data_IF_048554947326
#
_entry.id   IF_048554947326
#
_cell.length_a   1.000
_cell.length_b   1.000
_cell.length_c   1.000
_cell.angle_alpha   90.00
_cell.angle_beta   90.00
_cell.angle_gamma   90.00
#
_symmetry.space_group_name_H-M   'P 1'
#
loop_
_entity.id
_entity.type
_entity.pdbx_description
1 polymer ?
#
# COMPACT_ATOMS: atom_id res chain seq x y z
N UNK A 1 -35.10 -1.45 -21.60
CA UNK A 1 -35.14 -2.55 -20.17
C UNK A 1 -32.89 -2.54 -19.76
N UNK A 2 -32.59 -2.64 -20.33
CA UNK A 2 -31.46 -3.69 -19.32
C UNK A 2 -30.39 -1.98 -18.41
N UNK A 3 -30.42 -0.55 -19.04
CA UNK A 3 -29.81 0.25 -18.69
C UNK A 3 -30.28 0.52 -17.07
N UNK A 4 -31.37 0.71 -16.97
CA UNK A 4 -31.68 0.92 -15.41
C UNK A 4 -31.77 0.14 -14.35
N UNK A 5 -31.32 -1.10 -14.72
CA UNK A 5 -31.61 -2.20 -13.96
C UNK A 5 -29.74 -2.38 -13.72
N UNK A 6 -28.53 -1.98 -14.42
CA UNK A 6 -27.92 -2.42 -14.71
C UNK A 6 -27.14 -1.10 -13.81
N UNK A 7 -27.78 0.66 -14.01
CA UNK A 7 -27.54 1.78 -13.36
C UNK A 7 -27.96 1.56 -11.97
N UNK A 8 -28.84 0.81 -11.65
CA UNK A 8 -29.60 0.83 -10.15
C UNK A 8 -28.66 -0.45 -9.24
N UNK A 9 -28.23 -1.75 -10.11
CA UNK A 9 -27.25 -2.45 -9.42
C UNK A 9 -26.00 -2.34 -9.39
N UNK A 10 -25.11 -1.27 -9.87
CA UNK A 10 -24.34 -1.38 -10.04
C UNK A 10 -23.95 0.08 -8.63
N UNK A 11 -24.91 1.08 -8.81
CA UNK A 11 -24.90 1.99 -7.96
C UNK A 11 -25.02 1.37 -6.12
N UNK A 12 -26.10 0.33 -6.09
CA UNK A 12 -26.50 0.00 -4.70
C UNK A 12 -25.06 -0.61 -4.36
N UNK A 13 -24.43 -1.72 -5.09
CA UNK A 13 -23.08 -2.41 -4.99
C UNK A 13 -22.12 -1.44 -5.05
N UNK A 14 -22.11 -0.21 -5.61
CA UNK A 14 -20.98 1.05 -5.19
C UNK A 14 -21.02 1.45 -3.80
N UNK A 15 -22.21 1.59 -3.51
CA UNK A 15 -22.63 2.14 -1.85
C UNK A 15 -22.24 1.36 -0.41
N UNK A 16 -22.68 -0.07 -1.15
CA UNK A 16 -22.75 -1.11 0.43
C UNK A 16 -21.33 -1.62 0.20
N UNK A 17 -20.29 -1.91 -1.18
CA UNK A 17 -19.54 -2.47 -0.81
C UNK A 17 -18.10 -1.88 -0.73
N UNK A 18 -17.91 -0.48 -1.52
CA UNK A 18 -17.28 0.18 -1.79
C UNK A 18 -16.68 1.06 -0.93
N UNK A 19 -17.50 1.73 0.17
CA UNK A 19 -17.15 2.07 1.48
C UNK A 19 -16.13 1.36 2.42
N UNK A 20 -16.81 -0.26 2.89
CA UNK A 20 -16.32 -1.22 3.42
C UNK A 20 -15.13 -1.23 2.95
N UNK A 21 -14.59 -1.65 1.75
CA UNK A 21 -13.40 -1.96 1.66
C UNK A 21 -12.28 -0.65 1.34
N UNK A 22 -12.77 0.40 1.21
CA UNK A 22 -11.97 1.74 1.16
C UNK A 22 -11.74 1.82 3.25
N UNK A 23 -12.64 1.85 3.84
CA UNK A 23 -12.61 1.78 5.56
C UNK A 23 -11.47 0.40 5.60
N UNK A 24 -11.39 -0.94 5.01
CA UNK A 24 -10.64 -2.07 5.49
C UNK A 24 -8.87 -1.67 5.11
N UNK A 25 -9.29 -0.90 3.79
CA UNK A 25 -7.75 -0.47 3.43
C UNK A 25 -7.48 0.84 4.17
N UNK A 26 -7.76 1.52 4.50
CA UNK A 26 -7.74 2.52 5.50
C UNK A 26 -6.99 1.83 6.48
N UNK A 27 -7.31 0.83 7.22
CA UNK A 27 -7.25 0.45 8.86
C UNK A 27 -5.60 -0.16 8.46
N UNK A 28 -5.49 -0.69 7.19
CA UNK A 28 -4.27 -1.35 7.11
C UNK A 28 -3.44 -0.69 6.52
N UNK A 29 -3.66 0.85 6.26
CA UNK A 29 -2.29 1.32 5.97
C UNK A 29 -2.28 2.29 7.38
N UNK A 30 -3.17 2.18 8.07
CA UNK A 30 -2.99 3.00 9.40
C UNK A 30 -2.47 2.01 10.52
N UNK A 31 -2.34 1.03 10.64
CA UNK A 31 -1.85 -0.18 10.88
C UNK A 31 -0.01 -0.23 10.21
N UNK A 32 -0.24 -0.02 9.33
CA UNK A 32 1.46 0.15 8.63
C UNK A 32 2.36 1.16 9.04
N UNK A 33 1.63 2.34 8.97
CA UNK A 33 2.77 3.17 9.18
C UNK A 33 2.63 3.75 10.51
N UNK A 34 2.00 3.74 11.75
CA UNK A 34 1.51 3.37 12.84
C UNK A 34 3.29 2.90 13.62
N UNK A 35 4.16 2.43 13.09
CA UNK A 35 5.30 2.01 13.15
C UNK A 35 6.39 3.55 13.26
N UNK A 36 5.82 4.12 12.13
CA UNK A 36 6.86 5.22 11.68
C UNK A 36 6.48 6.46 13.07
N UNK A 37 5.16 6.80 13.60
CA UNK A 37 5.27 7.62 14.66
C UNK A 37 5.82 6.92 15.71
N UNK A 38 5.63 5.95 15.91
CA UNK A 38 5.76 5.17 17.68
C UNK A 38 7.57 5.11 17.34
N UNK A 39 8.26 5.71 16.06
CA UNK A 39 10.31 4.73 16.01
C UNK A 39 10.72 5.42 17.23
N UNK A 40 10.82 6.70 17.37
CA UNK A 40 11.65 7.24 18.87
C UNK A 40 11.09 6.75 20.42
N UNK A 41 10.04 6.68 20.25
CA UNK A 41 9.34 5.82 21.39
C UNK A 41 10.33 4.27 21.67
N UNK A 42 9.93 3.52 19.94
CA UNK A 42 10.39 1.97 20.52
C UNK A 42 11.93 2.21 20.40
N UNK A 43 12.74 3.15 19.93
CA UNK A 43 13.91 3.01 19.66
C UNK A 43 14.37 3.30 21.97
N UNK A 44 13.98 4.44 22.51
CA UNK A 44 14.05 4.73 23.69
C UNK A 44 13.62 3.86 24.62
N UNK A 45 12.49 2.92 24.41
CA UNK A 45 12.18 1.86 25.13
C UNK A 45 12.86 0.43 25.28
N UNK A 46 12.76 0.00 23.71
CA UNK A 46 13.48 -1.22 23.33
C UNK A 46 15.32 -0.96 22.65
N UNK A 47 15.70 0.03 23.14
CA UNK A 47 17.30 0.16 22.66
C UNK A 47 17.69 -0.11 21.03
N UNK A 48 16.24 0.29 20.41
CA UNK A 48 16.52 0.27 18.92
C UNK A 48 17.74 0.71 18.59
N UNK A 49 18.25 0.59 17.50
CA UNK A 49 19.47 0.92 16.80
C UNK A 49 18.65 1.21 15.25
N UNK A 50 18.91 2.91 14.27
CA UNK A 50 17.97 2.83 13.26
C UNK A 50 17.85 1.48 12.05
N UNK A 51 18.93 0.99 11.96
CA UNK A 51 18.77 -0.42 11.75
C UNK A 51 17.82 -1.38 11.75
N UNK A 52 17.95 -1.77 13.51
CA UNK A 52 17.22 -2.66 13.97
C UNK A 52 15.70 -2.23 13.95
N UNK A 53 15.26 -0.52 13.89
CA UNK A 53 14.21 -0.14 13.92
C UNK A 53 13.49 -0.45 12.04
N UNK A 54 14.47 -0.22 11.40
CA UNK A 54 14.29 -0.50 9.73
C UNK A 54 14.18 -1.83 9.41
N UNK A 55 14.45 -3.00 10.07
CA UNK A 55 14.25 -4.18 10.09
C UNK A 55 12.99 -4.55 10.75
N UNK A 56 12.98 -4.18 11.85
CA UNK A 56 11.33 -4.48 12.18
C UNK A 56 10.30 -3.99 11.60
N UNK A 57 10.71 -2.67 10.98
CA UNK A 57 9.50 -2.07 9.65
C UNK A 57 9.37 -2.99 8.62
N UNK A 58 10.69 -3.57 8.11
CA UNK A 58 10.74 -4.32 6.59
C UNK A 58 10.19 -5.57 6.83
N UNK A 59 10.29 -6.22 8.07
CA UNK A 59 10.51 -7.42 8.51
C UNK A 59 8.67 -8.13 7.92
N UNK A 60 7.36 -7.20 8.37
CA UNK A 60 6.07 -7.36 8.07
C UNK A 60 6.42 -7.87 6.37
N UNK A 61 6.96 -7.40 5.34
CA UNK A 61 7.04 -7.57 4.04
C UNK A 61 7.56 -8.93 3.61
N UNK A 62 8.04 -9.56 4.19
CA UNK A 62 8.93 -10.53 4.39
C UNK A 62 7.57 -11.71 4.72
N UNK A 63 6.99 -11.85 5.45
CA UNK A 63 5.94 -12.21 6.17
C UNK A 63 4.66 -12.13 5.34
N UNK A 64 4.80 -10.88 4.86
CA UNK A 64 3.52 -10.34 3.44
C UNK A 64 3.50 -11.44 2.32
N UNK A 65 4.82 -11.43 1.71
CA UNK A 65 5.79 -11.87 0.43
C UNK A 65 5.47 -13.74 0.71
N UNK A 66 5.72 -14.05 1.41
CA UNK A 66 5.88 -15.68 1.96
C UNK A 66 4.92 -16.30 2.05
N UNK A 67 3.28 -15.21 2.14
CA UNK A 67 1.88 -15.90 2.32
C UNK A 67 0.59 -15.62 1.70
N UNK A 68 1.47 -14.26 0.84
CA UNK A 68 0.22 -13.17 -0.20
C UNK A 68 -0.50 -14.81 -1.37
N UNK A 69 0.49 -15.84 -1.70
CA UNK A 69 -0.02 -16.35 -2.39
C UNK A 69 -1.25 -17.76 -1.65
N UNK A 70 -0.38 -18.22 -0.70
CA UNK A 70 -1.42 -19.22 0.00
C UNK A 70 -2.62 -18.42 0.21
N UNK A 71 -2.65 -17.06 0.97
CA UNK A 71 -3.92 -16.67 1.40
C UNK A 71 -4.74 -16.27 0.39
N UNK A 72 -4.30 -15.81 -0.92
CA UNK A 72 -5.38 -15.65 -1.69
C UNK A 72 -6.07 -17.07 -2.42
N UNK A 73 -5.18 -18.04 -2.01
CA UNK A 73 -5.81 -19.52 -2.52
C UNK A 73 -7.00 -19.57 -1.62
N UNK A 74 -6.54 -19.30 -0.11
CA UNK A 74 -7.53 -19.43 0.96
C UNK A 74 -8.64 -18.30 0.22
N UNK A 75 -8.74 -17.67 -0.09
CA UNK A 75 -10.13 -16.48 -0.78
C UNK A 75 -10.79 -17.05 -1.26
N UNK A 76 -10.31 -17.59 -2.44
CA UNK A 76 -10.95 -18.96 -3.07
C UNK A 76 -11.56 -20.05 -2.69
N UNK A 77 -10.73 -20.74 -2.18
CA UNK A 77 -11.57 -22.01 -1.25
C UNK A 77 -12.50 -21.93 -0.24
N UNK A 78 -12.10 -20.86 0.48
CA UNK A 78 -13.46 -20.48 2.11
C UNK A 78 -14.22 -19.32 1.68
N UNK A 79 -14.35 -18.31 0.54
CA UNK A 79 -14.62 -17.58 -0.15
C UNK A 79 -14.34 -16.30 0.51
N UNK A 80 -14.43 -15.26 0.62
CA UNK A 80 -14.28 -14.04 0.64
C UNK A 80 -14.95 -13.32 2.18
N UNK A 81 -16.22 -13.57 2.51
CA UNK A 81 -16.92 -13.48 3.52
C UNK A 81 -15.97 -14.19 4.94
N UNK A 82 -15.81 -15.52 4.48
CA UNK A 82 -14.65 -15.92 5.87
C UNK A 82 -13.40 -15.66 6.18
N UNK A 83 -12.71 -15.51 4.91
CA UNK A 83 -11.31 -15.37 4.27
C UNK A 83 -11.02 -13.89 5.46
N UNK A 84 -11.87 -12.84 4.56
CA UNK A 84 -12.00 -11.12 4.59
C UNK A 84 -12.24 -11.12 6.45
N UNK A 85 -12.84 -12.22 7.21
CA UNK A 85 -12.77 -11.96 8.46
C UNK A 85 -11.55 -13.00 9.32
N UNK A 86 -11.37 -13.77 8.97
CA UNK A 86 -9.88 -14.44 9.18
C UNK A 86 -8.94 -13.41 8.97
N UNK A 87 -8.67 -12.83 8.16
CA UNK A 87 -7.49 -11.46 7.49
C UNK A 87 -7.47 -10.56 8.72
N UNK A 88 -8.28 -10.03 8.91
CA UNK A 88 -8.77 -9.02 9.95
C UNK A 88 -8.93 -9.22 11.64
N UNK A 89 -9.68 -10.34 11.91
CA UNK A 89 -9.09 -10.65 13.32
C UNK A 89 -7.84 -11.18 13.36
N UNK A 90 -7.14 -11.64 12.75
CA UNK A 90 -5.45 -12.01 13.04
C UNK A 90 -4.38 -11.17 12.98
N UNK A 91 -4.34 -10.26 11.81
CA UNK A 91 -3.90 -8.79 11.77
C UNK A 91 -4.21 -7.97 13.21
N UNK A 92 -5.11 -7.67 13.05
CA UNK A 92 -5.20 -7.18 14.53
C UNK A 92 -5.21 -7.61 15.90
N UNK A 93 -5.10 -9.11 15.85
CA UNK A 93 -3.95 -9.03 17.35
C UNK A 93 -2.84 -8.77 17.04
N UNK A 94 -2.26 -8.95 15.94
CA UNK A 94 -0.60 -8.93 15.54
C UNK A 94 -0.50 -7.60 16.26
N UNK A 95 -1.55 -7.10 15.18
CA UNK A 95 -1.27 -5.50 15.56
C UNK A 95 -1.93 -4.86 16.89
N UNK A 96 -2.64 -5.28 17.77
CA UNK A 96 -2.66 -4.76 19.17
C UNK A 96 -1.44 -5.63 20.24
N UNK A 97 -1.06 -6.34 19.39
CA UNK A 97 0.17 -7.18 20.42
C UNK A 97 1.32 -6.68 20.52
N UNK A 98 1.58 -5.87 19.15
CA UNK A 98 2.31 -4.53 19.21
C UNK A 98 2.91 -3.80 20.38
N UNK A 99 1.62 -3.50 20.72
CA UNK A 99 1.48 -2.14 22.13
C UNK A 99 1.92 -3.00 23.68
N UNK A 100 2.08 -4.59 23.40
CA UNK A 100 2.71 -5.32 24.46
C UNK A 100 4.16 -6.05 24.76
N UNK A 101 5.04 -5.81 23.50
CA UNK A 101 6.11 -6.07 22.98
C UNK A 101 7.39 -5.46 24.35
N UNK A 102 7.90 -5.81 24.51
CA UNK A 102 9.33 -5.64 25.24
C UNK A 102 10.64 -6.03 25.07
N UNK A 103 10.98 -6.65 24.17
CA UNK A 103 12.28 -6.96 23.35
C UNK A 103 12.17 -6.87 21.97
N UNK A 104 13.52 -6.48 21.41
CA UNK A 104 13.21 -6.53 19.83
C UNK A 104 13.10 -7.34 19.40
N UNK A 105 13.00 -8.74 19.74
CA UNK A 105 12.82 -10.05 19.38
C UNK A 105 11.53 -9.86 19.17
N UNK A 106 10.69 -9.94 20.30
CA UNK A 106 9.02 -9.94 20.48
C UNK A 106 8.56 -8.68 19.26
N UNK A 107 9.31 -8.04 19.41
CA UNK A 107 9.00 -6.76 18.06
C UNK A 107 8.56 -7.66 16.43
N UNK A 108 10.12 -8.04 16.50
CA UNK A 108 10.46 -8.61 14.65
C UNK A 108 9.32 -9.82 14.55
N UNK A 109 9.34 -10.56 15.79
CA UNK A 109 8.42 -12.06 15.76
C UNK A 109 6.47 -11.33 15.10
N UNK A 110 5.92 -10.06 16.33
CA UNK A 110 4.58 -9.74 16.19
C UNK A 110 4.69 -8.83 14.41
N UNK A 111 5.57 -8.56 14.04
CA UNK A 111 5.82 -7.56 12.58
C UNK A 111 6.01 -8.78 11.38
N UNK A 112 6.77 -9.49 11.86
CA UNK A 112 6.13 -10.71 11.05
C UNK A 112 4.88 -11.54 10.66
N UNK A 113 4.78 -11.84 11.64
CA UNK A 113 2.90 -12.75 11.64
C UNK A 113 1.89 -11.67 11.38
N UNK A 114 2.34 -10.64 11.61
CA UNK A 114 1.53 -9.33 11.53
C UNK A 114 1.32 -9.64 10.21
N UNK A 115 2.68 -9.56 9.13
CA UNK A 115 2.66 -9.69 7.53
C UNK A 115 1.94 -10.65 7.47
N UNK A 116 2.31 -11.96 7.81
CA UNK A 116 1.71 -13.25 7.68
C UNK A 116 0.45 -13.40 7.56
N UNK A 117 -0.33 -12.45 8.39
CA UNK A 117 -1.63 -12.51 8.75
C UNK A 117 -2.13 -11.28 7.75
N UNK A 118 -1.76 -10.38 7.46
CA UNK A 118 -2.32 -9.53 6.67
C UNK A 118 -2.43 -9.93 5.35
N UNK A 119 -1.49 -10.43 4.90
CA UNK A 119 -0.88 -11.34 3.30
C UNK A 119 -2.50 -11.53 2.56
N UNK A 120 -2.07 -11.18 1.77
CA UNK A 120 -3.60 -11.55 0.65
C UNK A 120 -4.45 -10.46 0.57
N UNK A 121 -4.71 -9.53 1.60
CA UNK A 121 -5.65 -8.43 1.77
C UNK A 121 -6.03 -7.98 0.61
N UNK A 122 -5.23 -7.76 -0.27
CA UNK A 122 -5.37 -6.79 -1.27
C UNK A 122 -5.35 -7.76 -2.70
N UNK A 123 -4.96 -9.06 -2.78
CA UNK A 123 -5.49 -9.49 -3.83
C UNK A 123 -6.92 -10.22 -3.48
N UNK A 124 -7.41 -10.24 -2.01
CA UNK A 124 -8.59 -10.88 -1.88
C UNK A 124 -9.93 -9.65 -2.03
N UNK A 125 -9.50 -8.19 -2.00
CA UNK A 125 -10.36 -7.03 -2.32
C UNK A 125 -10.35 -7.63 -4.28
N UNK A 126 -9.40 -7.16 -4.61
CA UNK A 126 -9.33 -7.44 -6.16
C UNK A 126 -9.93 -8.77 -6.35
N UNK A 127 -10.00 -9.73 -6.44
CA UNK A 127 -10.96 -10.91 -6.39
C UNK A 127 -12.19 -10.57 -5.87
N UNK A 128 -12.81 -10.06 -4.60
CA UNK A 128 -13.91 -9.89 -4.17
C UNK A 128 -14.94 -8.99 -5.15
N UNK A 129 -13.85 -7.64 -5.98
CA UNK A 129 -14.39 -7.02 -6.84
C UNK A 129 -14.62 -7.62 -8.12
N UNK A 130 -14.26 -8.84 -8.46
CA UNK A 130 -14.56 -9.39 -9.84
C UNK A 130 -15.76 -10.14 -9.73
N UNK A 131 -15.93 -10.41 -8.37
CA UNK A 131 -17.10 -11.30 -8.20
C UNK A 131 -18.47 -10.59 -8.51
N UNK A 132 -18.14 -8.96 -7.67
CA UNK A 132 -19.25 -8.28 -7.57
C UNK A 132 -20.29 -7.43 -8.85
N UNK A 133 -18.66 -7.02 -9.52
CA UNK A 133 -18.82 -5.87 -10.65
C UNK A 133 -18.37 -6.26 -12.22
N UNK A 134 -19.03 -6.28 -12.94
CA UNK A 134 -18.49 -6.43 -14.24
C UNK A 134 -17.51 -5.76 -14.63
N UNK A 135 -16.17 -6.52 -15.93
CA UNK A 135 -15.15 -5.96 -16.10
C UNK A 135 -14.90 -4.37 -16.28
N UNK A 136 -15.96 -3.45 -17.39
CA UNK A 136 -16.20 -2.63 -17.28
C UNK A 136 -16.61 -1.43 -16.07
N UNK A 137 -16.51 -1.80 -14.69
CA UNK A 137 -16.29 -0.62 -13.99
C UNK A 137 -15.76 -1.08 -13.24
N UNK A 138 -14.63 -2.04 -12.66
CA UNK A 138 -13.75 -2.51 -12.04
C UNK A 138 -12.17 -1.64 -11.79
N UNK A 139 -11.95 -1.45 -13.14
CA UNK A 139 -11.30 -0.02 -13.18
C UNK A 139 -10.98 1.18 -12.36
N UNK A 140 -12.54 1.68 -12.47
CA UNK A 140 -12.79 2.70 -12.02
C UNK A 140 -12.82 2.68 -10.41
N UNK A 141 -13.58 1.56 -9.96
CA UNK A 141 -13.58 0.75 -8.70
C UNK A 141 -12.19 0.85 -8.20
N UNK A 142 -11.25 -0.28 -8.67
CA UNK A 142 -10.26 -0.09 -8.23
C UNK A 142 -9.44 1.41 -8.45
N UNK A 143 -9.47 2.48 -8.82
CA UNK A 143 -8.88 3.32 -9.17
C UNK A 143 -9.87 4.23 -7.48
N UNK A 144 -10.56 4.43 -7.58
CA UNK A 144 -10.72 4.45 -6.19
C UNK A 144 -10.71 3.99 -4.93
N UNK A 145 -10.36 2.57 -4.92
CA UNK A 145 -9.68 1.88 -3.98
C UNK A 145 -8.21 2.30 -3.40
N UNK A 146 -7.25 2.62 -4.40
CA UNK A 146 -6.01 2.63 -4.73
C UNK A 146 -5.66 4.08 -4.19
N UNK A 147 -6.58 5.66 -4.20
CA UNK A 147 -6.49 6.65 -3.34
C UNK A 147 -6.41 6.22 -1.94
N UNK A 148 -6.75 5.55 -1.70
CA UNK A 148 -7.03 5.21 -0.21
C UNK A 148 -5.71 5.28 0.67
N UNK A 149 -4.45 5.00 0.25
CA UNK A 149 -3.24 4.88 0.48
C UNK A 149 -2.78 6.14 0.89
N UNK A 150 -2.24 7.26 0.12
CA UNK A 150 -1.98 8.55 0.44
C UNK A 150 -3.20 9.25 1.12
N UNK A 151 -4.38 8.86 1.72
CA UNK A 151 -5.64 9.60 2.25
C UNK A 151 -5.10 8.76 3.40
N UNK A 152 -5.06 7.36 3.60
CA UNK A 152 -4.57 6.71 5.10
C UNK A 152 -3.40 7.47 5.63
N UNK A 153 -2.43 8.15 5.18
CA UNK A 153 -1.21 8.34 5.46
C UNK A 153 -1.53 10.00 5.76
N UNK A 154 -2.15 10.47 5.22
CA UNK A 154 -2.87 11.63 6.01
C UNK A 154 -3.94 11.96 6.94
N UNK A 155 -4.78 11.19 6.58
CA UNK A 155 -5.99 10.76 8.12
C UNK A 155 -4.89 10.54 9.09
N UNK A 156 -4.52 9.82 8.88
CA UNK A 156 -3.80 8.66 9.86
C UNK A 156 -2.96 9.34 10.93
N UNK A 157 -1.88 10.33 10.35
CA UNK A 157 -0.85 10.88 10.76
C UNK A 157 -1.44 11.70 12.22
N UNK A 158 -2.32 12.24 11.61
CA UNK A 158 -2.68 13.52 13.00
C UNK A 158 -3.55 12.29 13.85
N UNK A 159 -4.26 11.40 13.91
CA UNK A 159 -4.81 10.28 14.73
C UNK A 159 -3.52 9.88 15.45
N UNK A 160 -3.01 9.04 14.48
CA UNK A 160 -1.43 8.29 15.69
C UNK A 160 -0.57 9.71 16.46
N UNK A 161 -0.67 10.58 16.04
CA UNK A 161 -0.31 11.94 16.69
C UNK A 161 -1.06 12.23 18.32
N UNK A 162 -2.37 12.27 17.67
CA UNK A 162 -3.02 12.99 19.16
C UNK A 162 -2.88 11.50 19.89
N UNK A 163 -3.09 10.59 19.52
CA UNK A 163 -2.95 8.89 20.26
C UNK A 163 -1.32 9.71 20.96
N UNK A 164 0.06 9.82 20.33
CA UNK A 164 1.02 10.05 21.13
C UNK A 164 1.60 10.98 22.08
N UNK A 165 0.45 11.83 21.75
CA UNK A 165 0.41 13.14 22.94
C UNK A 165 -0.81 13.37 24.44
N UNK A 166 -0.44 11.96 24.67
CA UNK A 166 -1.86 11.53 25.64
C UNK A 166 -0.56 12.01 26.78
N UNK A 167 -0.22 12.92 27.55
CA UNK A 167 -0.02 13.21 28.73
C UNK A 167 0.60 12.22 29.87
N UNK A 168 -0.78 11.44 29.66
CA UNK A 168 -0.83 10.02 31.22
C UNK A 168 -0.83 9.25 30.27
N UNK A 169 -0.03 8.34 31.39
CA UNK A 169 -0.32 6.48 31.81
C UNK A 169 -2.08 6.38 31.32
N UNK A 170 -2.71 5.61 30.61
CA UNK A 170 -3.67 5.23 30.37
C UNK A 170 -3.74 3.78 30.75
N UNK A 171 -4.37 3.51 32.29
CA UNK A 171 -4.42 1.75 32.20
C UNK A 171 -2.83 1.29 32.57
N UNK A 172 -2.10 2.68 32.94
CA UNK A 172 -0.48 1.98 33.07
C UNK A 172 0.21 1.69 31.69
N UNK A 173 -0.34 2.23 30.60
CA UNK A 173 0.16 1.96 29.05
C UNK A 173 0.79 2.96 28.73
N UNK A 174 1.98 3.54 28.13
CA UNK A 174 2.30 4.55 27.80
C UNK A 174 1.74 4.77 26.14
N UNK A 175 1.98 6.04 25.72
CA UNK A 175 1.11 6.35 24.55
C UNK A 175 1.45 5.27 22.98
N UNK A 176 2.87 5.40 22.99
CA UNK A 176 3.13 4.49 21.78
C UNK A 176 2.19 3.01 21.90
N UNK A 177 2.24 2.36 23.28
CA UNK A 177 1.39 1.07 23.41
C UNK A 177 0.26 1.68 23.41
N UNK A 178 -0.43 2.31 23.94
CA UNK A 178 -1.63 2.61 23.56
C UNK A 178 -2.23 2.92 21.68
N UNK A 179 -1.19 3.52 21.21
CA UNK A 179 -1.21 3.75 19.61
C UNK A 179 -1.46 2.17 18.86
N UNK A 180 -0.65 1.49 19.54
CA UNK A 180 -0.88 0.03 18.58
C UNK A 180 -1.84 -0.83 19.44
N UNK A 181 -2.43 -0.62 20.51
CA UNK A 181 -3.53 -1.09 20.93
C UNK A 181 -4.83 -0.66 19.84
N UNK A 182 -4.60 0.93 20.25
CA UNK A 182 -6.52 1.36 19.81
C UNK A 182 -6.77 1.68 18.20
N UNK A 183 -5.37 1.06 17.02
CA UNK A 183 -5.17 0.98 16.15
C UNK A 183 -5.31 -0.23 15.53
N UNK A 184 -4.98 -1.12 16.34
CA UNK A 184 -5.65 -2.82 16.42
C UNK A 184 -6.33 -2.95 16.81
N UNK A 185 -7.03 -3.06 17.85
CA UNK A 185 -8.75 -3.05 17.73
C UNK A 185 -9.38 -3.25 16.92
N UNK A 186 -9.60 -1.66 15.99
CA UNK A 186 -10.65 -1.96 14.77
C UNK A 186 -11.19 -2.86 14.16
N UNK A 187 -9.64 -3.68 13.69
CA UNK A 187 -9.79 -4.70 12.22
C UNK A 187 -9.94 -5.71 13.10
N UNK A 188 -10.21 -6.14 14.68
CA UNK A 188 -10.44 -7.12 15.88
C UNK A 188 -12.14 -6.98 15.32
N UNK A 189 -12.71 -5.97 15.79
CA UNK A 189 -14.27 -5.65 15.91
C UNK A 189 -15.14 -5.80 14.32
N UNK A 190 -14.02 -5.32 13.45
CA UNK A 190 -14.68 -5.36 11.96
C UNK A 190 -14.68 -6.89 11.75
N UNK A 191 -13.57 -7.40 11.88
CA UNK A 191 -13.29 -8.81 11.42
C UNK A 191 -14.54 -9.49 11.73
N UNK A 192 -14.81 -9.67 12.88
CA UNK A 192 -16.02 -10.27 13.72
C UNK A 192 -17.51 -9.73 13.22
N UNK A 193 -17.30 -8.82 12.64
CA UNK A 193 -19.03 -7.88 11.97
C UNK A 193 -18.83 -8.91 10.70
N UNK A 194 -17.79 -9.28 9.64
CA UNK A 194 -17.29 -9.30 8.16
C UNK A 194 -18.35 -10.53 7.88
N UNK A 195 -19.03 -11.64 8.45
CA UNK A 195 -19.24 -12.53 8.11
C UNK A 195 -21.07 -12.48 8.01
N UNK A 196 -21.74 -10.96 8.52
CA UNK A 196 -22.56 -10.06 8.40
C UNK A 196 -22.66 -9.01 7.67
N UNK A 197 -21.87 -8.69 7.30
CA UNK A 197 -21.62 -7.19 6.27
C UNK A 197 -21.68 -7.69 4.85
N UNK A 198 -20.27 -8.98 4.78
CA UNK A 198 -19.70 -9.56 3.09
C UNK A 198 -20.73 -10.32 3.02
N UNK A 199 -21.08 -10.56 1.79
CA UNK A 199 -21.40 -11.74 1.30
C UNK A 199 -20.59 -12.75 0.20
N UNK A 200 -20.36 -13.87 -0.42
CA UNK A 200 -19.51 -14.63 -1.00
C UNK A 200 -20.03 -14.10 -2.67
N UNK A 201 -21.72 -14.45 -2.83
CA UNK A 201 -22.16 -14.49 -4.37
C UNK A 201 -23.18 -13.03 -4.58
N UNK A 202 -23.49 -12.49 -5.70
CA UNK A 202 -24.38 -11.21 -5.69
C UNK A 202 -26.35 -12.14 -4.96
N UNK A 203 -25.82 -13.28 -5.39
CA UNK A 203 -27.18 -14.36 -5.23
C UNK A 203 -27.86 -13.39 -3.86
N UNK A 204 -26.85 -13.75 -2.71
CA UNK A 204 -27.01 -13.86 -1.21
C UNK A 204 -27.51 -12.15 -0.70
N UNK A 205 -27.64 -11.13 -1.71
CA UNK A 205 -27.36 -9.67 -1.40
C UNK A 205 -29.31 -8.95 -1.17
N UNK A 206 -29.31 -9.23 0.04
CA UNK A 206 -30.87 -8.52 0.20
C UNK A 206 -31.09 -7.23 -0.38
N UNK A 207 -30.33 -6.30 -0.46
CA UNK A 207 -30.72 -4.92 -0.73
C UNK A 207 -30.70 -4.58 -2.47
N UNK A 208 -30.43 -6.18 -3.66
CA UNK A 208 -30.81 -6.22 -4.46
C UNK A 208 -31.93 -6.87 -4.82
N UNK A 209 -32.81 -6.76 -5.44
CA UNK A 209 -33.74 -7.22 -6.55
C UNK A 209 -33.81 -8.29 -7.04
N UNK A 210 -34.69 -8.89 -7.72
CA UNK A 210 -34.74 -10.40 -8.44
C UNK A 210 -33.78 -10.32 -10.32
N UNK A 211 -34.31 -9.06 -10.40
CA UNK A 211 -33.75 -8.73 -11.80
C UNK A 211 -31.81 -8.17 -11.58
N UNK A 212 -31.59 -7.33 -11.13
CA UNK A 212 -30.61 -7.11 -10.69
C UNK A 212 -29.70 -7.94 -10.34
N UNK A 213 -29.93 -9.01 -9.41
CA UNK A 213 -29.09 -10.29 -9.45
C UNK A 213 -29.26 -11.11 -10.51
N UNK A 214 -30.21 -11.60 -11.17
CA UNK A 214 -29.94 -12.49 -12.48
C UNK A 214 -29.02 -11.66 -13.39
N UNK A 215 -28.76 -9.96 -13.20
CA UNK A 215 -28.15 -9.38 -14.68
C UNK A 215 -27.04 -9.33 -13.93
N UNK A 216 -26.79 -9.65 -12.83
CA UNK A 216 -25.29 -9.53 -11.90
C UNK A 216 -24.98 -10.99 -12.61
N UNK A 217 -25.74 -11.43 -11.82
CA UNK A 217 -24.88 -13.08 -12.37
C UNK A 217 -24.43 -13.51 -14.04
N UNK A 218 -25.12 -13.30 -14.81
CA UNK A 218 -24.99 -12.78 -16.23
C UNK A 218 -23.84 -12.00 -16.77
N UNK A 219 -23.56 -10.66 -16.12
CA UNK A 219 -22.26 -10.33 -16.29
C UNK A 219 -21.25 -9.69 -15.41
N UNK A 220 -21.60 -10.37 -14.30
CA UNK A 220 -20.79 -10.65 -13.16
C UNK A 220 -19.99 -12.26 -13.39
N UNK A 221 -18.80 -11.65 -12.52
CA UNK A 221 -18.43 -13.57 -12.01
C UNK A 221 -17.71 -14.63 -13.40
N UNK A 222 -18.07 -13.39 -14.82
CA UNK A 222 -17.63 -14.26 -15.83
C UNK A 222 -16.29 -14.64 -15.77
N UNK A 223 -15.27 -13.69 -15.20
CA UNK A 223 -14.04 -13.57 -15.61
C UNK A 223 -13.07 -14.97 -15.08
N UNK A 224 -12.74 -15.72 -16.11
CA UNK A 224 -11.83 -16.82 -16.25
C UNK A 224 -10.78 -16.64 -15.25
N UNK A 225 -10.28 -15.47 -14.55
CA UNK A 225 -9.71 -15.19 -14.03
C UNK A 225 -9.53 -16.06 -12.34
N UNK A 226 -10.30 -16.99 -11.94
CA UNK A 226 -10.06 -17.69 -10.57
C UNK A 226 -9.23 -18.93 -11.27
N UNK A 227 -8.63 -19.25 -12.11
CA UNK A 227 -7.41 -20.23 -12.36
C UNK A 227 -6.64 -19.98 -11.37
N UNK A 228 -6.33 -20.97 -10.49
CA UNK A 228 -5.40 -21.33 -9.42
C UNK A 228 -4.20 -20.87 -9.71
N UNK A 229 -3.57 -19.87 -9.28
CA UNK A 229 -1.94 -20.00 -9.76
C UNK A 229 -1.39 -21.00 -9.12
N UNK A 230 -0.48 -21.56 -10.11
CA UNK A 230 0.25 -22.89 -9.51
C UNK A 230 1.60 -22.24 -9.42
N UNK A 231 2.64 -23.10 -8.45
CA UNK A 231 3.90 -22.46 -8.33
C UNK A 231 4.48 -22.64 -9.58
N UNK A 232 3.74 -23.43 -10.66
CA UNK A 232 4.72 -23.76 -11.86
C UNK A 232 4.52 -22.69 -13.12
N UNK A 233 3.30 -22.05 -12.76
CA UNK A 233 2.57 -21.21 -13.02
C UNK A 233 3.73 -19.21 -13.02
N UNK A 234 3.86 -19.34 -11.60
CA UNK A 234 4.64 -18.31 -11.00
C UNK A 234 6.20 -18.69 -11.54
N UNK A 235 6.44 -19.42 -11.58
CA UNK A 235 7.85 -20.12 -11.95
C UNK A 235 8.19 -19.39 -13.41
N UNK A 236 7.07 -19.66 -14.66
CA UNK A 236 6.78 -19.26 -15.73
C UNK A 236 7.05 -17.58 -15.58
N UNK A 237 6.06 -17.24 -15.00
CA UNK A 237 5.88 -15.80 -14.74
C UNK A 237 7.44 -14.99 -14.78
N UNK A 238 8.29 -15.48 -13.78
CA UNK A 238 9.31 -14.81 -13.44
C UNK A 238 10.57 -15.53 -14.96
N UNK A 239 10.42 -16.20 -15.36
CA UNK A 239 10.78 -16.52 -16.61
C UNK A 239 10.75 -15.99 -17.89
N UNK A 240 9.64 -14.38 -17.73
CA UNK A 240 9.27 -14.22 -18.59
C UNK A 240 9.78 -12.50 -18.60
N UNK A 241 10.84 -11.70 -19.20
CA UNK A 241 11.56 -10.81 -18.98
C UNK A 241 10.66 -9.69 -19.11
N UNK A 242 9.60 -9.55 -19.17
CA UNK A 242 8.97 -8.26 -19.35
C UNK A 242 8.52 -8.58 -18.00
N UNK A 243 8.37 -9.33 -17.43
CA UNK A 243 7.59 -9.46 -16.17
C UNK A 243 8.72 -9.47 -14.46
N UNK A 244 9.69 -9.74 -15.04
CA UNK A 244 10.69 -9.69 -14.59
C UNK A 244 11.13 -7.89 -14.12
N UNK A 245 11.28 -7.15 -15.50
CA UNK A 245 11.66 -6.17 -15.93
C UNK A 245 10.69 -5.14 -14.69
N UNK A 246 9.69 -5.68 -15.11
CA UNK A 246 7.95 -4.64 -14.12
C UNK A 246 8.65 -5.17 -12.80
N UNK A 247 9.13 -6.04 -11.99
CA UNK A 247 9.09 -6.25 -10.97
C UNK A 247 10.20 -5.92 -10.61
N UNK A 248 11.29 -5.67 -10.96
CA UNK A 248 12.26 -4.82 -10.73
C UNK A 248 12.01 -3.24 -10.67
N UNK A 249 11.18 -2.82 -11.60
CA UNK A 249 10.36 -1.52 -11.51
C UNK A 249 9.52 -1.01 -10.44
N UNK A 250 8.72 -2.62 -10.15
CA UNK A 250 8.07 -1.69 -9.12
C UNK A 250 8.88 -2.16 -7.40
N UNK A 251 9.74 -2.98 -7.53
CA UNK A 251 10.88 -3.23 -6.30
C UNK A 251 11.42 -1.59 -6.13
N UNK A 252 11.69 -0.49 -6.95
CA UNK A 252 12.34 0.66 -7.05
C UNK A 252 10.97 1.55 -6.49
N UNK A 253 9.98 1.72 -7.21
CA UNK A 253 8.62 2.53 -6.87
C UNK A 253 8.35 2.20 -5.44
N UNK A 254 8.39 0.78 -4.83
CA UNK A 254 7.45 0.56 -3.63
C UNK A 254 8.84 0.57 -2.50
N UNK A 255 10.10 0.56 -2.69
CA UNK A 255 11.60 1.45 -1.76
C UNK A 255 10.99 2.94 -1.58
N UNK A 256 10.68 3.59 -2.46
CA UNK A 256 10.30 4.86 -2.64
C UNK A 256 9.09 5.02 -1.52
N UNK A 257 8.11 4.34 -1.58
CA UNK A 257 6.75 3.99 -1.23
C UNK A 257 6.87 3.84 0.34
N UNK A 258 7.62 2.72 0.90
CA UNK A 258 8.04 2.69 2.24
C UNK A 258 8.79 2.83 2.83
N UNK A 259 9.88 3.25 2.08
CA UNK A 259 10.88 3.73 2.49
C UNK A 259 10.26 5.45 3.33
N UNK A 260 10.15 6.05 2.32
CA UNK A 260 9.56 7.28 2.48
C UNK A 260 8.67 7.53 3.57
N UNK A 261 7.77 6.35 3.76
CA UNK A 261 6.47 6.33 4.69
C UNK A 261 7.19 6.18 6.08
N UNK A 262 8.18 4.83 6.24
CA UNK A 262 8.71 4.57 7.48
C UNK A 262 9.92 5.70 8.13
N UNK A 263 10.18 6.58 7.08
CA UNK A 263 11.40 7.77 7.15
C UNK A 263 11.04 9.20 7.23
N UNK A 264 9.61 9.58 7.29
CA UNK A 264 9.10 10.84 6.95
C UNK A 264 8.75 11.51 8.62
N UNK A 265 8.41 10.99 9.38
CA UNK A 265 8.17 11.75 10.70
C UNK A 265 9.11 11.81 11.45
N UNK A 266 10.15 10.86 11.04
CA UNK A 266 11.76 11.14 11.62
C UNK A 266 12.80 12.36 11.15
N UNK A 267 12.09 12.11 9.48
CA UNK A 267 13.02 13.42 9.38
C UNK A 267 12.10 14.60 9.88
N UNK A 268 10.87 14.99 9.50
CA UNK A 268 9.89 16.05 10.02
C UNK A 268 10.12 15.96 11.54
N UNK A 269 10.50 15.24 12.53
CA UNK A 269 10.87 15.45 13.51
C UNK A 269 12.35 16.33 13.59
N UNK A 270 13.25 15.97 12.84
CA UNK A 270 14.68 16.92 12.67
C UNK A 270 14.66 17.79 12.58
N UNK A 271 13.56 18.23 11.55
CA UNK A 271 13.12 20.04 11.53
C UNK A 271 12.34 20.88 11.96
N UNK A 272 11.62 20.03 12.73
CA UNK A 272 10.42 20.77 13.40
C UNK A 272 10.70 21.03 15.15
N UNK A 273 11.73 20.30 15.33
CA UNK A 273 12.06 20.67 17.15
C UNK A 273 11.38 19.34 17.70
N UNK A 274 10.74 18.05 17.46
CA UNK A 274 10.24 16.83 17.86
C UNK A 274 9.35 16.59 18.48
N UNK A 275 8.84 18.03 18.68
CA UNK A 275 7.21 17.61 19.01
C UNK A 275 6.02 16.56 18.21
N UNK A 276 5.94 15.05 18.53
CA UNK A 276 5.31 14.64 17.61
C UNK A 276 4.15 14.99 16.99
N UNK A 277 3.16 15.52 17.93
CA UNK A 277 2.32 16.29 17.65
C UNK A 277 2.10 17.16 16.40
N UNK A 278 3.44 17.94 16.50
CA UNK A 278 3.72 18.98 15.24
C UNK A 278 3.86 18.27 14.38
N UNK A 279 4.98 17.22 14.73
CA UNK A 279 5.20 16.42 13.32
C UNK A 279 4.51 15.45 12.32
N UNK A 280 3.45 15.32 13.06
CA UNK A 280 2.04 14.46 12.51
C UNK A 280 1.15 15.49 11.86
N UNK A 281 0.89 16.28 12.37
CA UNK A 281 0.33 17.62 11.66
C UNK A 281 0.89 17.99 10.42
N UNK A 282 2.26 18.10 10.57
CA UNK A 282 2.90 18.84 9.42
C UNK A 282 3.24 17.24 8.42
N UNK A 283 3.08 15.80 8.69
CA UNK A 283 3.12 15.05 7.85
C UNK A 283 2.02 15.16 7.24
N UNK A 284 0.71 15.67 7.70
CA UNK A 284 -0.98 16.03 6.73
C UNK A 284 -0.47 16.49 5.53
N UNK A 285 0.64 17.63 5.36
CA UNK A 285 0.99 18.33 3.97
C UNK A 285 0.93 17.33 2.64
N UNK A 286 2.50 16.44 3.29
CA UNK A 286 2.80 15.53 1.99
C UNK A 286 1.91 14.77 1.21
N UNK A 287 1.32 14.03 2.10
CA UNK A 287 0.28 12.86 1.76
C UNK A 287 -1.14 13.27 1.68
N UNK A 288 -1.44 14.40 1.95
CA UNK A 288 -2.59 15.66 1.85
C UNK A 288 -2.56 16.03 0.43
N UNK A 289 -1.22 16.63 -0.25
CA UNK A 289 -1.16 16.90 -1.48
C UNK A 289 -0.76 15.93 -2.25
N UNK A 290 -0.65 14.56 -2.04
CA UNK A 290 -0.24 13.47 -2.90
C UNK A 290 -1.88 13.05 -3.28
N UNK A 291 -2.47 12.75 -2.08
CA UNK A 291 -4.13 12.86 -2.32
C UNK A 291 -4.75 13.30 -2.76
N UNK A 292 -4.79 14.58 -3.16
CA UNK A 292 -5.67 15.63 -4.20
C UNK A 292 -4.69 15.17 -5.30
N UNK A 293 -3.95 15.06 -5.99
CA UNK A 293 -3.23 15.23 -7.04
C UNK A 293 -3.16 13.75 -7.84
N UNK A 294 -3.38 12.39 -6.99
CA UNK A 294 -3.07 11.29 -7.44
C UNK A 294 -4.06 11.05 -8.65
N UNK A 295 -5.92 11.50 -8.51
CA UNK A 295 -6.39 11.43 -9.65
C UNK A 295 -6.42 12.32 -10.78
N UNK A 296 -6.23 13.60 -10.38
CA UNK A 296 -6.27 14.08 -11.78
C UNK A 296 -4.89 13.73 -12.75
N UNK A 297 -3.51 13.11 -11.96
CA UNK A 297 -2.66 12.85 -12.50
C UNK A 297 -3.11 11.22 -13.36
N UNK A 298 -4.06 10.48 -12.30
CA UNK A 298 -4.28 9.51 -13.27
C UNK A 298 -5.14 9.36 -14.58
N UNK A 299 -5.76 10.58 -14.35
CA UNK A 299 -6.99 10.78 -15.60
C UNK A 299 -6.21 11.34 -16.58
N UNK A 300 -5.02 12.27 -16.59
CA UNK A 300 -4.38 12.52 -17.51
C UNK A 300 -3.86 11.67 -18.13
N UNK A 301 -2.82 10.83 -17.45
CA UNK A 301 -2.06 9.78 -17.81
C UNK A 301 -2.77 8.53 -18.64
N UNK A 302 -3.80 8.26 -18.24
CA UNK A 302 -5.34 7.71 -19.10
C UNK A 302 -5.90 7.82 -20.37
N UNK A 303 -5.84 9.60 -19.85
CA UNK A 303 -6.43 10.13 -21.49
C UNK A 303 -5.05 10.48 -22.52
N UNK A 304 -4.13 10.49 -22.23
CA UNK A 304 -2.54 9.98 -23.31
C UNK A 304 -2.07 9.33 -23.45
N UNK A 305 -2.40 7.89 -23.14
CA UNK A 305 -2.48 6.40 -23.16
C UNK A 305 -0.45 6.75 -23.14
N UNK A 306 -0.21 7.48 -22.20
CA UNK A 306 1.62 7.60 -21.89
C UNK A 306 1.95 6.92 -20.53
N UNK A 307 1.25 5.69 -20.27
CA UNK A 307 1.03 5.21 -18.49
C UNK A 307 2.97 5.64 -18.19
N UNK A 308 3.46 4.80 -19.25
CA UNK A 308 5.04 4.60 -18.36
C UNK A 308 5.64 5.83 -18.89
N UNK A 309 5.59 7.06 -19.21
CA UNK A 309 6.09 8.46 -19.35
C UNK A 309 5.54 8.72 -18.12
N UNK A 310 4.33 9.10 -17.47
CA UNK A 310 3.71 9.43 -16.54
C UNK A 310 4.30 8.76 -15.61
N UNK A 311 4.61 7.64 -14.72
CA UNK A 311 4.93 6.82 -14.19
C UNK A 311 6.25 6.96 -13.94
N UNK A 312 6.86 7.16 -14.76
CA UNK A 312 8.51 7.23 -14.92
C UNK A 312 9.22 9.03 -14.46
N UNK A 313 7.78 9.94 -14.80
CA UNK A 313 8.46 11.52 -14.59
C UNK A 313 7.63 11.36 -12.82
N UNK A 314 6.81 10.66 -12.87
CA UNK A 314 6.71 10.76 -11.63
C UNK A 314 7.90 10.75 -10.43
N UNK A 315 8.05 9.57 -11.03
CA UNK A 315 9.33 9.42 -10.16
C UNK A 315 11.15 9.77 -10.09
N UNK A 316 11.06 10.28 -10.78
CA UNK A 316 11.94 11.36 -11.28
C UNK A 316 11.95 12.52 -10.53
N UNK A 317 10.41 13.13 -10.22
CA UNK A 317 9.97 14.45 -9.87
C UNK A 317 10.33 13.86 -7.91
N UNK A 318 9.81 12.43 -7.47
CA UNK A 318 10.27 12.07 -6.56
C UNK A 318 11.57 12.04 -5.62
N UNK A 319 12.45 11.35 -6.97
CA UNK A 319 13.80 11.61 -6.20
C UNK A 319 14.07 13.13 -6.74
N UNK A 320 13.86 13.88 -7.59
CA UNK A 320 14.09 15.60 -7.07
C UNK A 320 13.46 16.09 -5.99
N UNK A 321 12.65 15.81 -5.49
CA UNK A 321 12.06 15.99 -4.24
C UNK A 321 12.49 15.42 -3.08
N UNK A 322 13.14 14.18 -3.02
CA UNK A 322 14.10 14.10 -1.93
C UNK A 322 15.27 14.26 -2.01
N UNK A 323 15.82 14.58 -2.83
CA UNK A 323 17.32 15.11 -3.25
C UNK A 323 17.49 16.28 -2.53
N UNK A 324 16.69 17.42 -2.89
CA UNK A 324 16.02 18.88 -2.43
C UNK A 324 15.64 18.73 -1.27
N UNK A 325 14.92 17.54 -0.97
CA UNK A 325 14.40 18.28 0.90
C UNK A 325 16.20 17.88 1.82
N UNK A 326 16.54 17.02 1.58
CA UNK A 326 18.41 16.69 2.30
C UNK A 326 19.15 17.82 1.43
N UNK A 327 19.21 18.14 0.69
CA UNK A 327 20.35 19.77 0.21
C UNK A 327 19.43 20.50 1.00
N UNK A 328 18.21 21.14 1.33
CA UNK A 328 17.70 22.61 1.93
C UNK A 328 17.51 22.10 3.81
N UNK A 329 17.72 20.57 4.68
CA UNK A 329 17.38 20.49 5.62
C UNK A 329 17.98 21.06 6.45
N UNK A 330 19.57 21.47 6.63
CA UNK A 330 20.38 22.15 7.06
C UNK A 330 20.01 23.95 7.27
N UNK A 331 19.53 24.64 6.06
CA UNK A 331 18.93 25.72 5.50
C UNK A 331 17.87 26.32 5.65
N UNK A 332 16.62 25.65 5.45
CA UNK A 332 15.53 26.21 5.31
C UNK A 332 15.13 24.86 5.81
N UNK A 333 14.11 24.84 7.07
CA UNK A 333 13.29 23.81 7.27
C UNK A 333 11.62 23.69 6.64
N UNK A 334 11.63 24.91 5.94
CA UNK A 334 9.95 25.12 5.15
C UNK A 334 10.51 24.86 3.37
N UNK A 335 11.95 24.82 3.57
CA UNK A 335 12.49 25.10 1.97
C UNK A 335 12.57 23.32 2.00
N UNK A 336 13.16 22.70 2.99
CA UNK A 336 13.00 21.29 3.18
C UNK A 336 11.70 20.38 3.00
N UNK A 337 10.76 21.00 3.52
CA UNK A 337 9.68 20.02 3.91
C UNK A 337 8.44 20.81 2.68
N UNK A 338 8.98 21.57 2.00
CA UNK A 338 8.24 21.89 0.61
C UNK A 338 8.85 20.77 -0.20
N UNK A 339 10.50 21.04 -0.47
CA UNK A 339 10.87 19.51 -1.39
C UNK A 339 10.10 17.83 -0.87
N UNK A 340 9.96 17.71 0.44
CA UNK A 340 9.09 16.57 0.79
C UNK A 340 8.00 16.48 0.52
N UNK A 341 7.30 17.47 0.26
CA UNK A 341 5.93 17.65 -0.55
C UNK A 341 5.91 17.02 -2.15
N UNK A 342 6.87 17.76 -2.53
CA UNK A 342 7.10 17.27 -4.39
C UNK A 342 7.55 15.71 -4.02
N UNK A 343 8.29 15.27 -3.08
CA UNK A 343 8.66 14.01 -3.21
C UNK A 343 7.28 12.96 -2.87
N UNK A 344 6.66 13.25 -2.16
CA UNK A 344 5.26 12.71 -1.82
C UNK A 344 4.39 12.54 -2.91
N UNK A 345 4.24 13.50 -3.71
CA UNK A 345 3.49 13.62 -4.59
C UNK A 345 3.79 12.86 -5.64
N UNK A 346 5.32 12.74 -6.02
CA UNK A 346 5.98 11.65 -7.03
C UNK A 346 5.96 10.37 -6.75
N UNK A 347 5.91 10.01 -5.50
CA UNK A 347 5.60 8.75 -5.14
C UNK A 347 4.38 7.95 -5.75
N UNK A 348 3.41 8.87 -4.53
CA UNK A 348 2.11 8.39 -4.73
C UNK A 348 1.59 8.71 -6.13
N UNK A 349 1.49 9.63 -7.03
CA UNK A 349 1.47 10.07 -8.24
C UNK A 349 1.75 8.95 -9.48
N UNK A 350 2.83 8.15 -9.33
CA UNK A 350 3.55 7.19 -10.04
C UNK A 350 2.64 6.09 -10.03
N UNK A 351 1.94 5.30 -8.57
CA UNK A 351 1.59 4.33 -8.61
C UNK A 351 0.30 3.42 -9.57
N UNK A 352 -0.63 4.76 -9.67
CA UNK A 352 -1.90 4.57 -10.72
C UNK A 352 -1.50 3.63 -12.07
N UNK A 353 -0.39 4.80 -12.56
CA UNK A 353 -0.22 4.50 -14.25
C UNK A 353 0.66 3.59 -14.32
N UNK A 354 1.36 3.11 -13.32
CA UNK A 354 2.50 2.33 -13.18
C UNK A 354 1.87 0.60 -13.54
N UNK A 355 0.62 0.31 -11.97
CA UNK A 355 0.05 -0.69 -11.94
C UNK A 355 -0.58 -1.14 -13.24
N UNK A 356 -1.30 -0.12 -13.89
CA UNK A 356 -2.13 -0.22 -15.42
C UNK A 356 -0.78 -1.26 -16.40
N UNK A 357 0.09 -0.94 -16.35
CA UNK A 357 1.35 -1.58 -17.67
C UNK A 357 1.07 -2.70 -17.53
N UNK A 358 1.56 -3.44 -16.41
CA UNK A 358 1.91 -4.92 -16.30
C UNK A 358 0.38 -6.03 -16.70
N UNK A 359 -0.18 -5.12 -16.44
CA UNK A 359 -1.54 -6.21 -17.22
C UNK A 359 -1.95 -6.22 -18.84
N UNK A 360 -1.00 -5.15 -19.35
CA UNK A 360 -1.41 -5.64 -20.93
C UNK A 360 -0.33 -6.41 -21.68
N UNK A 361 0.30 -7.22 -20.63
CA UNK A 361 1.76 -7.99 -21.26
C UNK A 361 0.74 -9.89 -21.70
N UNK A 362 -0.06 -9.68 -21.38
CA UNK A 362 -0.39 -11.20 -21.34
C UNK A 362 -2.21 -11.54 -21.22
N UNK A 363 -3.11 -12.38 -21.37
CA UNK A 363 -3.99 -12.52 -20.69
C UNK A 363 -4.27 -13.94 -20.10
N UNK A 364 -5.40 -14.11 -19.47
CA UNK A 364 -5.94 -15.37 -18.93
C UNK A 364 -5.07 -15.28 -17.49
N UNK A 365 -4.52 -16.35 -17.64
CA UNK A 365 -3.32 -17.41 -16.18
C UNK A 365 -2.24 -16.88 -16.18
N UNK A 366 -1.58 -16.86 -17.12
CA UNK A 366 -0.19 -15.62 -17.70
C UNK A 366 0.02 -14.75 -17.09
N UNK A 367 -1.25 -14.01 -17.25
CA UNK A 367 -1.48 -12.55 -16.75
C UNK A 367 -1.70 -12.43 -15.71
N UNK A 368 -2.48 -13.19 -14.68
CA UNK A 368 -2.17 -13.48 -13.19
C UNK A 368 -1.32 -13.83 -12.48
N UNK A 369 -0.36 -14.92 -13.18
CA UNK A 369 1.32 -15.36 -12.76
C UNK A 369 1.92 -14.68 -12.70
N UNK A 370 2.00 -13.63 -13.96
CA UNK A 370 3.04 -12.19 -14.33
C UNK A 370 2.57 -11.06 -12.75
N UNK A 371 1.27 -10.74 -12.66
CA UNK A 371 0.94 -9.71 -12.36
C UNK A 371 1.40 -9.94 -10.85
N UNK A 372 1.38 -11.48 -10.06
CA UNK A 372 1.93 -12.09 -9.00
C UNK A 372 2.89 -11.95 -8.99
N UNK A 373 4.17 -12.48 -9.84
CA UNK A 373 5.71 -11.75 -9.73
C UNK A 373 5.92 -10.70 -9.56
N UNK A 374 5.23 -9.67 -10.17
CA UNK A 374 5.50 -8.09 -10.36
C UNK A 374 5.32 -7.53 -8.91
N UNK A 375 3.83 -8.12 -8.15
CA UNK A 375 4.04 -7.71 -6.56
C UNK A 375 4.60 -8.33 -5.90
N UNK A 376 5.17 -9.92 -5.65
CA UNK A 376 5.84 -10.21 -4.81
C UNK A 376 7.43 -9.57 -4.72
N UNK A 377 7.71 -9.66 -5.85
CA UNK A 377 9.14 -9.53 -5.92
C UNK A 377 9.24 -7.56 -5.71
N UNK A 378 7.92 -6.90 -6.11
CA UNK A 378 8.42 -5.45 -5.68
C UNK A 378 7.99 -5.34 -4.54
N UNK A 379 6.96 -6.04 -3.90
CA UNK A 379 6.74 -5.82 -1.91
C UNK A 379 8.24 -6.15 -1.34
N UNK A 380 9.22 -7.22 -1.88
CA UNK A 380 10.86 -6.72 -1.06
C UNK A 380 11.09 -5.54 -0.75
N UNK A 381 10.99 -4.96 -2.04
CA UNK A 381 11.49 -3.38 -1.80
C UNK A 381 10.88 -2.84 0.01
N UNK A 382 9.47 -3.19 0.22
CA UNK A 382 9.15 -2.60 1.17
C UNK A 382 10.23 -2.88 2.58
N UNK A 383 11.17 -4.38 2.77
CA UNK A 383 11.90 -4.50 3.66
C UNK A 383 13.34 -4.17 3.28
N UNK A 384 13.67 -3.94 2.08
CA UNK A 384 15.12 -3.39 1.62
C UNK A 384 15.18 -1.84 2.40
N UNK A 385 13.97 -1.36 1.44
CA UNK A 385 14.42 -0.02 1.73
C UNK A 385 14.30 0.92 3.16
N UNK A 386 13.51 0.49 4.10
CA UNK A 386 13.89 0.67 5.79
C UNK A 386 14.73 0.44 6.30
N UNK A 387 15.09 -0.50 6.29
CA UNK A 387 16.66 -2.02 6.60
C UNK A 387 17.53 -0.93 5.88
N UNK A 388 17.75 -0.63 4.56
CA UNK A 388 19.14 0.01 3.81
C UNK A 388 19.14 1.65 4.80
N UNK A 389 17.84 2.13 4.85
CA UNK A 389 18.09 2.98 5.67
C UNK A 389 18.53 3.26 7.09
N UNK A 390 18.28 2.74 7.45
CA UNK A 390 18.48 2.07 9.08
C UNK A 390 19.51 2.02 9.08
N UNK A 391 21.04 1.35 8.51
CA UNK A 391 22.15 0.54 7.96
C UNK A 391 22.61 1.78 8.15
N UNK A 392 22.59 2.85 6.97
CA UNK A 392 23.06 4.16 6.45
C UNK A 392 23.22 4.83 7.76
N UNK A 393 22.10 5.01 8.35
CA UNK A 393 22.04 6.16 9.25
C UNK A 393 22.53 5.72 10.34
N UNK A 394 22.55 4.32 10.72
CA UNK A 394 24.06 4.05 12.06
C UNK A 394 25.11 4.37 11.54
N UNK A 395 25.31 3.86 9.91
CA UNK A 395 26.98 4.19 9.53
C UNK A 395 27.35 5.66 9.59
N UNK A 396 26.37 6.48 9.12
CA UNK A 396 26.61 7.51 9.05
C UNK A 396 26.24 9.05 9.98
N UNK A 397 25.31 8.25 11.17
CA UNK A 397 25.09 9.33 11.92
C UNK A 397 24.00 10.78 11.07
N UNK A 398 23.66 10.11 10.20
CA UNK A 398 22.82 10.92 9.03
C UNK A 398 21.78 10.13 8.63
N UNK A 399 20.68 10.58 8.35
CA UNK A 399 19.75 10.67 7.45
C UNK A 399 19.70 11.13 6.23
N UNK A 400 20.40 12.02 5.81
CA UNK A 400 20.96 12.05 4.34
C UNK A 400 21.25 10.56 3.66
N UNK A 401 22.33 9.91 3.80
CA UNK A 401 22.94 8.72 2.49
C UNK A 401 21.65 8.24 2.39
N UNK A 402 20.71 7.82 3.41
CA UNK A 402 19.29 7.03 3.14
C UNK A 402 18.31 7.56 2.43
N UNK A 403 18.00 8.72 2.10
CA UNK A 403 16.95 9.61 1.24
C UNK A 403 18.15 9.48 0.27
N UNK A 404 19.05 10.15 -0.12
CA UNK A 404 19.98 9.72 -1.06
C UNK A 404 19.94 8.13 -1.89
N UNK A 405 19.64 7.26 -1.35
CA UNK A 405 19.42 5.99 -1.03
C UNK A 405 18.18 5.76 -1.86
N UNK A 406 17.03 6.10 -1.57
CA UNK A 406 15.75 5.77 -1.89
C UNK A 406 15.67 6.82 -3.21
N UNK A 407 16.20 8.31 -3.54
CA UNK A 407 16.25 9.18 -4.23
C UNK A 407 16.91 8.08 -5.26
N UNK A 408 17.79 7.92 -5.63
CA UNK A 408 19.16 7.00 -6.36
C UNK A 408 17.75 5.81 -6.90
N UNK A 409 17.19 5.08 -5.80
CA UNK A 409 16.15 3.82 -6.73
C UNK A 409 15.26 4.52 -7.81
N UNK A 410 14.67 5.36 -7.24
CA UNK A 410 13.20 6.65 -7.58
C UNK A 410 14.00 6.83 -8.97
N UNK A 411 15.04 7.45 -9.02
CA UNK A 411 15.78 8.19 -10.11
C UNK A 411 15.57 6.80 -11.41
N UNK A 412 16.92 6.05 -11.23
CA UNK A 412 17.02 4.75 -11.83
C UNK A 412 15.41 4.50 -12.59
N UNK A 413 14.34 3.85 -11.69
CA UNK A 413 13.60 3.17 -11.78
C UNK A 413 12.53 4.17 -12.70
N UNK A 414 12.32 5.27 -12.37
CA UNK A 414 11.85 6.42 -13.08
C UNK A 414 12.35 6.79 -14.81
N UNK A 415 14.02 6.82 -14.91
CA UNK A 415 14.75 6.81 -16.00
C UNK A 415 14.46 5.79 -17.12
N UNK A 416 14.42 4.35 -16.56
CA UNK A 416 14.06 3.05 -17.35
C UNK A 416 12.96 2.89 -17.94
N UNK A 417 12.13 3.49 -16.48
CA UNK A 417 10.29 3.14 -17.13
C UNK A 417 10.14 3.99 -18.61
N UNK A 418 10.48 5.55 -18.64
CA UNK A 418 10.72 6.40 -19.63
C UNK A 418 10.96 6.04 -20.54
N UNK A 419 12.30 5.33 -20.93
CA UNK A 419 13.05 4.76 -21.32
C UNK A 419 12.45 3.27 -22.42
N UNK A 420 11.90 2.62 -21.56
CA UNK A 420 11.73 1.41 -21.77
C UNK A 420 10.35 1.66 -22.47
N UNK A 421 9.33 2.99 -22.15
CA UNK A 421 8.13 2.81 -22.82
C UNK A 421 7.84 2.97 -23.90
N UNK A 422 9.24 4.51 -23.99
CA UNK A 422 9.65 5.00 -25.49
C UNK A 422 10.36 3.90 -26.55
N UNK A 423 10.70 3.29 -26.30
CA UNK A 423 10.98 2.37 -26.98
C UNK A 423 10.18 1.21 -27.60
N UNK A 424 8.96 1.10 -27.03
CA UNK A 424 7.98 0.04 -27.06
C UNK A 424 7.09 0.96 -28.37
N UNK A 425 6.85 2.24 -28.51
CA UNK A 425 6.54 2.74 -28.85
C UNK A 425 7.27 3.14 -30.53
N UNK A 426 8.19 2.79 -30.84
CA UNK A 426 8.90 3.35 -32.10
C UNK A 426 8.72 1.88 -32.64
N UNK A 427 8.83 0.52 -31.73
CA UNK A 427 8.65 -0.97 -31.80
C UNK A 427 7.01 -0.96 -33.02
N UNK A 428 6.14 -0.57 -32.12
CA UNK A 428 4.55 -0.70 -32.56
C UNK A 428 4.77 0.41 -34.09
N UNK A 429 5.16 1.47 -34.30
CA UNK A 429 4.94 2.47 -35.63
C UNK A 429 5.80 1.87 -36.77
N UNK A 430 6.78 0.91 -36.42
CA UNK A 430 8.08 0.47 -37.46
C UNK A 430 7.38 -1.57 -37.72
N UNK A 431 6.34 -1.51 -37.24
CA UNK A 431 5.76 -2.98 -37.26
C UNK A 431 4.13 -2.31 -37.94
#
# INVERSE_FOLDING_TARGET
MPKDIERSAIRKLTLHIVPLMILLYFLAFLDRNNMAYAAKALEDNLGLTASAFGFASGIFFIGYFLFEIPSNAGTIKFGPRIWFARILISWGIFATLLGFVRTPLELYICRFMLGVCEAGFFPSVVYYFTVFFPEKYRTKILGMFIIVQPLSNAVGSPISGFILNIQHDWFGFAPWQLLFILEGLPPIVIGLLIPFLIKNSPKDVGYLNVEEKAWLMSNAGRSKSGSKITLSDFLKGIKNKKYLLYALLNFGMVCGIYGFGTWLPSTISAISGGDIFRVSLLALIPYGLAALLVYPWSLWASKTKKLGVFAGLSMVIAAIGLMGAVTFFKYDPFVALSFLCIAAIGIYTAVPPFLSMPANISTGAAAAAGLAVVSCIGNIGGFVAPYAVGVLNDLTGSSAPGLFFLASCLLATGLICIFYCAKQREGVINS
#
